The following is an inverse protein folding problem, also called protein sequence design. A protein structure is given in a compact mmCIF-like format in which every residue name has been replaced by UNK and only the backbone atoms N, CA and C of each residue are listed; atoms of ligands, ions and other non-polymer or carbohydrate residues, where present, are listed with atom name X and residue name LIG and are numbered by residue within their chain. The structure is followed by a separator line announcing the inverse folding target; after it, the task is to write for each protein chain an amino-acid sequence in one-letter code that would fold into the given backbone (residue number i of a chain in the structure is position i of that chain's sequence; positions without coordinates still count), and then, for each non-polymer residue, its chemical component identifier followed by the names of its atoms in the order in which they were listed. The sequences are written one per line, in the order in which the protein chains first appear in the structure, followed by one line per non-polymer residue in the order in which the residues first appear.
data_IF_757767374323
#
_entry.id   IF_757767374323
#
_cell.length_a   1.000
_cell.length_b   1.000
_cell.length_c   1.000
_cell.angle_alpha   90.00
_cell.angle_beta   90.00
_cell.angle_gamma   90.00
#
_symmetry.space_group_name_H-M   'P 1'
#
loop_
_entity.id
_entity.type
_entity.pdbx_description
1 polymer ?
#
# COMPACT_ATOMS: atom_id res chain seq x y z
N UNK A 1 -12.78 21.17 22.09
CA UNK A 1 -11.76 20.62 20.77
C UNK A 1 -10.07 20.59 21.23
N UNK A 2 -9.72 19.52 21.48
CA UNK A 2 -7.90 19.22 21.62
C UNK A 2 -7.30 18.45 20.63
N UNK A 3 -6.33 18.65 20.51
CA UNK A 3 -5.45 17.50 19.57
C UNK A 3 -4.11 16.75 20.45
N UNK A 4 -4.10 15.82 20.98
CA UNK A 4 -3.33 15.04 21.48
C UNK A 4 -2.63 14.01 20.81
N UNK A 5 -1.25 13.52 21.30
CA UNK A 5 -0.50 12.64 20.66
C UNK A 5 -1.19 10.69 20.40
N UNK A 6 -1.36 10.35 19.62
CA UNK A 6 -1.76 9.23 19.57
C UNK A 6 -1.17 8.07 20.61
N UNK A 7 -0.20 8.19 21.05
CA UNK A 7 0.77 7.33 22.02
C UNK A 7 0.10 7.36 23.70
N UNK A 8 -1.16 8.34 23.72
CA UNK A 8 -1.48 8.74 24.90
C UNK A 8 -2.82 8.12 25.16
N UNK A 9 -3.14 6.87 24.16
CA UNK A 9 -4.52 6.16 23.77
C UNK A 9 -4.22 4.85 23.72
N UNK A 10 -5.17 3.78 23.88
CA UNK A 10 -4.32 2.36 23.86
C UNK A 10 -4.87 1.91 22.30
N UNK A 11 -4.39 0.82 21.88
CA UNK A 11 -4.52 0.50 20.56
C UNK A 11 -5.95 0.05 20.62
N UNK A 12 -6.63 -0.01 21.39
CA UNK A 12 -8.37 -1.05 21.36
C UNK A 12 -8.83 0.72 21.04
N UNK A 13 -8.64 1.61 21.92
CA UNK A 13 -9.34 3.44 21.40
C UNK A 13 -8.84 3.57 20.65
N UNK A 14 -7.64 3.38 19.93
CA UNK A 14 -7.29 3.95 18.29
C UNK A 14 -7.87 3.19 17.33
N UNK A 15 -7.86 1.67 17.36
CA UNK A 15 -8.88 0.62 16.74
C UNK A 15 -10.38 1.24 16.35
N UNK A 16 -10.76 1.17 17.65
CA UNK A 16 -12.30 1.92 17.78
C UNK A 16 -12.49 3.13 17.33
N UNK A 17 -11.89 4.16 17.03
CA UNK A 17 -11.84 5.61 16.61
C UNK A 17 -11.36 5.33 15.17
N UNK A 18 -10.78 4.98 14.89
CA UNK A 18 -10.34 3.99 13.22
C UNK A 18 -11.77 3.68 12.70
N UNK A 19 -12.04 2.84 12.65
CA UNK A 19 -13.50 1.91 12.68
C UNK A 19 -14.62 3.11 12.76
N UNK A 20 -15.11 3.52 13.51
CA UNK A 20 -15.65 4.60 13.97
C UNK A 20 -15.97 6.02 12.63
N UNK A 21 -14.74 6.32 12.45
CA UNK A 21 -14.24 7.60 11.44
C UNK A 21 -14.79 6.66 10.07
N UNK A 22 -14.88 5.59 10.06
CA UNK A 22 -15.08 4.61 8.75
C UNK A 22 -16.36 3.87 8.22
N UNK A 23 -17.82 4.04 9.02
CA UNK A 23 -18.88 4.23 9.10
C UNK A 23 -19.38 3.91 7.77
N UNK A 24 -19.20 4.97 6.95
CA UNK A 24 -19.84 5.17 5.59
C UNK A 24 -18.55 5.55 4.72
N UNK A 25 -17.56 4.69 5.23
CA UNK A 25 -16.40 5.68 4.25
C UNK A 25 -16.18 4.38 2.91
N UNK A 26 -16.24 4.96 1.68
CA UNK A 26 -16.24 4.71 0.68
C UNK A 26 -15.63 2.71 -0.27
N UNK A 27 -14.78 2.52 0.72
CA UNK A 27 -14.48 1.62 0.66
C UNK A 27 -14.32 0.85 2.44
N UNK A 28 -15.13 -0.22 2.52
CA UNK A 28 -15.08 -0.99 4.03
C UNK A 28 -13.22 -1.25 4.12
N UNK A 29 -12.60 -0.76 5.29
CA UNK A 29 -11.32 -1.05 5.80
C UNK A 29 -11.46 -1.39 7.16
N UNK A 30 -11.77 -2.33 7.73
CA UNK A 30 -12.26 -2.39 9.02
C UNK A 30 -10.98 -3.17 9.69
N UNK A 31 -10.66 -2.69 11.12
CA UNK A 31 -9.34 -3.36 11.84
C UNK A 31 -9.74 -3.80 13.32
N UNK A 32 -8.75 -4.94 13.28
CA UNK A 32 -8.71 -5.31 14.50
C UNK A 32 -7.56 -4.66 15.52
N UNK A 33 -7.50 -4.73 16.81
CA UNK A 33 -6.23 -4.29 17.34
C UNK A 33 -4.88 -5.17 16.64
N UNK A 34 -5.27 -6.61 16.52
CA UNK A 34 -3.70 -6.86 15.61
C UNK A 34 -3.36 -6.42 14.65
N UNK A 35 -4.56 -5.78 13.74
CA UNK A 35 -4.30 -5.76 12.40
C UNK A 35 -3.76 -3.87 12.47
N UNK A 36 -4.39 -3.24 13.23
CA UNK A 36 -3.74 -1.98 13.84
C UNK A 36 -1.88 -2.01 14.55
N UNK A 37 -1.98 -3.18 15.61
CA UNK A 37 -0.44 -3.51 15.73
C UNK A 37 0.61 -3.40 14.25
N UNK A 38 0.07 -4.65 13.45
CA UNK A 38 1.10 -4.61 12.72
C UNK A 38 1.19 -3.85 11.55
N UNK A 39 -0.03 -2.88 11.35
CA UNK A 39 -0.11 -1.62 10.52
C UNK A 39 1.21 -0.76 11.09
N UNK A 40 1.36 -0.54 12.06
CA UNK A 40 2.05 0.36 12.66
C UNK A 40 3.77 0.55 12.65
N UNK A 41 3.33 -1.02 13.22
CA UNK A 41 5.37 -1.94 12.59
C UNK A 41 5.63 -1.80 11.69
N UNK A 42 4.53 -2.41 10.17
CA UNK A 42 5.24 -2.40 9.26
C UNK A 42 5.36 -1.18 8.61
N UNK A 43 4.08 -0.07 8.82
CA UNK A 43 5.03 0.91 8.13
C UNK A 43 5.59 2.11 8.51
N UNK A 44 6.31 1.75 9.66
CA UNK A 44 7.06 2.63 10.53
C UNK A 44 6.05 4.25 11.54
N UNK A 45 4.95 3.09 11.80
CA UNK A 45 4.04 4.44 12.29
C UNK A 45 4.35 4.82 13.62
N UNK A 46 4.90 6.13 13.32
CA UNK A 46 5.08 7.16 15.22
C UNK A 46 3.89 8.01 15.86
N UNK A 47 3.00 6.65 16.56
CA UNK A 47 2.12 7.14 17.12
C UNK A 47 2.49 8.57 18.21
N UNK A 48 3.68 8.86 18.72
CA UNK A 48 3.82 10.67 19.09
C UNK A 48 4.07 11.55 18.57
N UNK A 49 3.96 11.01 16.89
CA UNK A 49 3.74 12.47 15.82
C UNK A 49 2.39 11.72 15.21
N UNK A 50 1.62 10.65 15.62
CA UNK A 50 0.12 10.91 15.10
C UNK A 50 -0.71 11.17 16.22
N UNK A 51 -1.47 11.79 15.90
CA UNK A 51 -2.36 12.73 16.71
C UNK A 51 -4.38 11.75 16.40
N UNK A 52 -4.76 12.24 17.32
CA UNK A 52 -6.25 12.01 17.82
C UNK A 52 -7.25 13.49 18.31
N UNK A 53 -7.67 13.79 17.57
CA UNK A 53 -8.54 14.78 18.27
C UNK A 53 -10.03 14.62 19.17
N UNK A 54 -9.88 15.17 20.32
CA UNK A 54 -10.95 15.00 21.42
C UNK A 54 -12.02 16.26 21.73
N UNK A 55 -13.31 15.58 22.02
CA UNK A 55 -13.71 16.78 22.26
C UNK A 55 -14.61 16.24 23.64
N UNK A 56 -15.42 16.88 24.66
CA UNK A 56 -15.99 16.40 25.74
C UNK A 56 -15.57 15.04 26.38
N UNK A 57 -13.96 15.35 25.89
CA UNK A 57 -13.91 13.33 26.20
C UNK A 57 -13.84 12.71 25.72
N UNK A 58 -14.44 12.35 24.22
CA UNK A 58 -14.80 11.72 23.70
C UNK A 58 -14.06 11.74 22.10
N UNK A 59 -13.11 10.75 21.37
CA UNK A 59 -12.37 10.78 20.28
C UNK A 59 -13.31 10.96 19.25
N UNK A 60 -13.41 11.93 18.50
CA UNK A 60 -14.28 12.19 17.38
C UNK A 60 -13.01 12.61 15.68
N UNK A 61 -11.74 11.78 15.60
CA UNK A 61 -10.86 11.77 15.05
C UNK A 61 -9.72 11.76 15.42
N UNK A 62 -8.85 11.17 14.44
CA UNK A 62 -7.33 10.85 14.56
C UNK A 62 -7.17 10.67 12.85
N UNK A 63 -5.65 10.96 12.88
CA UNK A 63 -4.99 10.47 11.71
C UNK A 63 -3.44 9.94 12.15
N UNK A 64 -2.75 8.99 11.37
CA UNK A 64 -1.43 8.57 11.63
C UNK A 64 -0.19 8.97 10.75
N UNK A 65 1.01 9.16 11.21
CA UNK A 65 1.87 9.80 10.32
C UNK A 65 3.63 8.63 10.82
N UNK A 66 3.50 8.06 9.72
CA UNK A 66 5.01 7.08 9.01
C UNK A 66 6.39 7.94 9.25
N UNK A 67 7.62 7.82 9.33
CA UNK A 67 8.64 8.29 8.89
C UNK A 67 9.77 7.18 8.45
N UNK A 68 10.10 7.86 7.41
CA UNK A 68 11.55 6.70 6.79
C UNK A 68 12.20 8.36 6.23
N UNK A 69 13.97 8.14 6.91
CA UNK A 69 14.84 8.85 6.24
C UNK A 69 14.04 10.38 6.37
N UNK A 70 14.72 10.71 5.07
CA UNK A 70 13.66 12.34 4.91
C UNK A 70 12.20 12.46 3.79
N UNK A 71 11.57 11.41 4.64
CA UNK A 71 10.09 11.26 4.12
C UNK A 71 8.98 11.38 5.44
N UNK A 72 7.78 11.82 5.20
CA UNK A 72 7.01 11.60 6.24
C UNK A 72 5.83 10.82 5.49
N UNK A 73 5.18 10.13 6.03
CA UNK A 73 3.82 9.56 5.58
C UNK A 73 2.36 9.61 6.30
N UNK A 74 1.46 10.41 6.10
CA UNK A 74 0.28 10.94 6.70
C UNK A 74 -0.52 9.78 5.81
N UNK A 75 -1.50 8.91 7.08
CA UNK A 75 -2.27 7.76 6.38
C UNK A 75 -3.40 7.87 7.75
N UNK A 76 -4.20 7.39 7.74
CA UNK A 76 -5.65 6.45 8.50
C UNK A 76 -6.07 7.92 8.88
N UNK A 77 -6.24 9.23 7.90
CA UNK A 77 -7.08 10.44 8.20
C UNK A 77 -8.27 9.68 8.88
N UNK A 78 -8.79 10.49 9.71
CA UNK A 78 -10.59 10.22 9.80
C UNK A 78 -10.98 11.34 10.58
N UNK A 79 -12.56 11.42 10.83
CA UNK A 79 -13.32 12.12 11.76
C UNK A 79 -14.51 11.66 11.74
N UNK A 80 -15.05 11.74 12.58
CA UNK A 80 -16.23 10.82 12.95
C UNK A 80 -17.78 11.86 12.07
N UNK A 81 -18.69 11.60 11.51
CA UNK A 81 -19.65 12.23 10.92
C UNK A 81 -20.26 13.23 11.84
N UNK A 82 -20.47 12.94 13.10
CA UNK A 82 -20.84 14.59 13.99
C UNK A 82 -19.50 15.44 14.08
N UNK A 83 -18.64 15.26 13.72
CA UNK A 83 -17.28 16.31 14.11
C UNK A 83 -16.86 16.47 12.40
N UNK A 84 -17.47 16.59 11.17
CA UNK A 84 -16.92 16.59 10.21
C UNK A 84 -17.75 17.87 10.20
N UNK A 85 -16.83 18.91 9.10
CA UNK A 85 -17.55 19.97 8.54
C UNK A 85 -16.87 21.22 9.61
N UNK A 86 -16.40 20.91 10.59
CA UNK A 86 -15.70 21.77 11.61
C UNK A 86 -14.34 21.93 12.06
N UNK A 87 -13.52 21.72 11.11
CA UNK A 87 -12.29 21.55 10.65
C UNK A 87 -11.69 21.05 11.61
N UNK A 88 -11.82 19.93 12.14
CA UNK A 88 -11.39 18.77 13.19
C UNK A 88 -10.27 17.96 11.82
N UNK A 89 -10.27 17.67 10.39
CA UNK A 89 -9.17 17.15 9.76
C UNK A 89 -8.46 18.15 9.40
N UNK A 90 -8.49 19.48 9.44
CA UNK A 90 -7.65 20.31 9.58
C UNK A 90 -6.50 20.55 10.18
N UNK A 91 -7.19 20.82 11.63
CA UNK A 91 -6.44 20.52 12.88
C UNK A 91 -5.64 19.13 12.85
N UNK A 92 -5.76 18.27 12.54
CA UNK A 92 -5.17 16.89 12.83
C UNK A 92 -3.98 16.47 11.27
N UNK A 93 -4.16 17.52 10.61
CA UNK A 93 -3.63 17.39 9.21
C UNK A 93 -2.43 18.65 9.70
N UNK A 94 -2.44 19.75 10.26
CA UNK A 94 -1.76 20.42 10.50
C UNK A 94 -0.79 20.07 11.94
N UNK A 95 -1.17 19.51 12.77
CA UNK A 95 -0.36 18.87 14.21
C UNK A 95 0.48 17.69 13.25
N UNK A 96 0.34 16.84 12.31
CA UNK A 96 1.44 15.57 11.60
C UNK A 96 1.89 16.30 10.86
N UNK A 97 1.41 17.86 10.26
CA UNK A 97 2.93 18.19 9.19
C UNK A 97 3.47 19.18 9.87
N UNK A 98 3.15 19.86 11.22
CA UNK A 98 4.15 20.24 12.20
C UNK A 98 4.76 19.17 12.76
N UNK A 99 4.79 18.20 13.37
CA UNK A 99 5.78 17.20 13.59
C UNK A 99 6.77 16.55 12.59
N UNK A 100 6.30 16.60 11.17
CA UNK A 100 7.56 16.58 10.02
C UNK A 100 8.53 17.92 9.78
N UNK A 101 7.97 19.19 9.98
CA UNK A 101 8.85 19.91 10.03
C UNK A 101 9.34 20.27 11.06
N UNK A 102 8.85 19.76 12.40
CA UNK A 102 10.06 19.88 13.88
C UNK A 102 10.83 18.94 13.32
N UNK A 103 11.11 17.65 12.97
CA UNK A 103 11.57 16.81 12.08
C UNK A 103 12.80 16.89 11.09
N UNK A 104 12.67 18.35 10.71
CA UNK A 104 13.40 19.10 9.38
C UNK A 104 13.29 17.80 8.05
N UNK A 105 11.63 16.81 8.11
CA UNK A 105 11.77 16.53 6.96
C UNK A 105 11.20 17.20 5.75
N UNK A 106 11.90 17.09 4.33
CA UNK A 106 11.13 18.13 4.12
C UNK A 106 10.15 17.70 2.78
N UNK A 107 9.44 16.15 2.99
CA UNK A 107 8.71 16.09 1.88
C UNK A 107 8.05 15.19 3.13
N UNK A 108 6.47 15.62 2.98
CA UNK A 108 5.00 14.87 3.26
C UNK A 108 4.16 14.15 2.04
N UNK A 109 4.31 12.82 2.31
CA UNK A 109 3.23 12.16 1.39
C UNK A 109 1.79 11.62 2.16
N UNK A 110 0.81 11.27 1.48
CA UNK A 110 -0.27 10.62 1.06
C UNK A 110 -0.93 10.03 0.25
N UNK A 111 -1.98 9.03 0.25
CA UNK A 111 -2.61 8.54 -0.51
C UNK A 111 -4.23 8.67 -0.14
N UNK A 112 -4.84 9.18 -1.11
CA UNK A 112 -6.58 9.54 -1.34
C UNK A 112 -7.19 8.53 -2.02
N UNK A 113 -8.12 7.76 -1.74
CA UNK A 113 -9.39 6.65 -2.67
C UNK A 113 -9.57 7.93 -3.51
N UNK A 114 -9.71 7.39 -4.89
CA UNK A 114 -10.16 8.24 -5.90
C UNK A 114 -11.92 8.40 -5.74
N UNK A 115 -12.00 9.71 -5.70
CA UNK A 115 -13.77 9.80 -5.47
C UNK A 115 -13.88 10.09 -4.21
N UNK A 116 -13.35 10.36 -3.34
CA UNK A 116 -13.65 10.54 -1.60
C UNK A 116 -12.83 12.43 -1.68
N UNK A 117 -13.77 12.99 -1.83
CA UNK A 117 -14.15 14.27 -2.49
C UNK A 117 -13.78 15.54 -1.45
N UNK A 118 -14.52 15.16 -0.24
CA UNK A 118 -14.10 15.46 0.74
C UNK A 118 -12.25 15.85 1.25
N UNK A 119 -11.89 14.87 1.39
CA UNK A 119 -10.40 14.65 1.60
C UNK A 119 -9.30 15.09 0.79
N UNK A 120 -9.81 15.27 -0.30
CA UNK A 120 -9.16 15.37 -1.20
C UNK A 120 -8.93 16.63 -1.60
N UNK A 121 -10.41 17.76 -1.44
CA UNK A 121 -10.09 18.84 -1.26
C UNK A 121 -9.37 19.39 0.21
N UNK A 122 -9.11 18.63 0.67
CA UNK A 122 -8.69 19.03 2.22
C UNK A 122 -6.87 19.23 1.49
N UNK A 123 -6.43 17.88 1.57
CA UNK A 123 -5.65 17.81 1.15
C UNK A 123 -4.90 19.05 -0.17
N UNK A 124 -5.43 19.03 -0.87
CA UNK A 124 -5.05 20.25 -1.96
C UNK A 124 -4.68 21.52 -1.38
N UNK A 125 -5.94 22.03 -0.26
CA UNK A 125 -5.92 23.25 0.28
C UNK A 125 -4.89 23.61 1.30
N UNK A 126 -4.26 22.33 1.56
CA UNK A 126 -2.96 22.28 2.70
C UNK A 126 -1.98 22.15 1.43
N UNK A 127 -1.88 21.97 0.29
CA UNK A 127 -0.74 22.12 -0.44
C UNK A 127 -0.11 20.86 -0.81
N UNK A 128 -0.26 20.19 -0.46
CA UNK A 128 -0.21 19.01 -1.08
C UNK A 128 -0.64 18.82 -3.02
N UNK A 129 0.16 18.45 -3.67
CA UNK A 129 0.10 17.72 -5.55
C UNK A 129 -0.32 16.45 -5.28
N UNK A 130 -1.03 16.21 -6.55
CA UNK A 130 -0.88 15.00 -7.22
C UNK A 130 -0.03 14.39 -7.90
N UNK A 131 0.39 13.10 -7.99
CA UNK A 131 1.68 12.68 -8.33
C UNK A 131 1.20 11.60 -9.35
N UNK A 132 0.57 10.62 -8.86
CA UNK A 132 0.15 9.73 -9.98
C UNK A 132 -0.91 8.95 -9.21
N UNK A 133 -1.62 8.35 -10.26
CA UNK A 133 -2.92 7.30 -9.52
C UNK A 133 -2.35 5.51 -9.81
N UNK A 134 -2.73 4.95 -8.22
CA UNK A 134 -1.99 4.08 -7.85
C UNK A 134 -3.16 2.42 -8.04
N UNK A 135 -3.85 2.00 -8.63
CA UNK A 135 -3.89 0.73 -8.67
C UNK A 135 -4.19 -0.33 -7.48
N UNK A 136 -5.44 -0.66 -7.02
CA UNK A 136 -5.54 -1.82 -6.05
C UNK A 136 -6.03 -3.01 -6.98
N UNK A 137 -5.45 -3.78 -6.70
CA UNK A 137 -6.22 -5.00 -8.07
C UNK A 137 -6.43 -6.28 -7.36
N UNK A 138 -7.28 -7.07 -7.78
CA UNK A 138 -7.73 -8.57 -6.85
C UNK A 138 -7.72 -9.42 -8.33
N UNK A 139 -7.11 -10.93 -7.76
CA UNK A 139 -7.44 -11.98 -8.54
C UNK A 139 -8.16 -13.04 -7.95
N UNK A 140 -9.03 -13.29 -8.43
CA UNK A 140 -9.85 -14.48 -7.48
C UNK A 140 -9.42 -15.74 -7.80
N UNK A 141 -9.40 -16.89 -6.76
CA UNK A 141 -8.50 -18.09 -7.20
C UNK A 141 -9.31 -18.90 -8.56
N UNK A 142 -8.68 -19.39 -9.43
CA UNK A 142 -9.22 -20.05 -10.77
C UNK A 142 -7.89 -21.42 -10.60
N UNK A 143 -8.75 -22.46 -11.00
CA UNK A 143 -7.98 -23.95 -10.98
C UNK A 143 -7.22 -23.35 -12.64
N UNK A 144 -7.77 -23.11 -13.07
CA UNK A 144 -7.73 -23.40 -15.11
C UNK A 144 -6.92 -21.86 -15.56
N UNK A 145 -5.48 -22.28 -15.32
CA UNK A 145 -4.47 -21.52 -16.32
C UNK A 145 -4.90 -21.47 -17.57
N UNK A 146 -5.70 -20.43 -18.43
CA UNK A 146 -5.17 -21.28 -19.73
C UNK A 146 -3.80 -20.88 -20.63
N UNK A 147 -3.76 -21.98 -21.11
CA UNK A 147 -2.10 -21.63 -21.64
C UNK A 147 -1.82 -20.96 -22.72
N UNK A 148 -3.44 -20.77 -23.47
CA UNK A 148 -3.14 -19.53 -24.69
C UNK A 148 -2.86 -18.11 -23.89
N UNK A 149 -2.49 -17.37 -22.97
CA UNK A 149 -2.13 -16.71 -22.21
C UNK A 149 -0.48 -16.36 -22.06
N UNK A 150 0.02 -17.65 -21.69
CA UNK A 150 1.51 -18.01 -21.59
C UNK A 150 1.52 -19.53 -21.86
N UNK A 151 3.01 -20.02 -23.15
CA UNK A 151 3.13 -21.24 -22.32
C UNK A 151 4.06 -21.68 -21.89
N UNK A 152 3.87 -22.01 -21.10
CA UNK A 152 4.79 -22.67 -20.24
C UNK A 152 6.08 -23.38 -20.41
N UNK A 153 6.16 -23.62 -21.82
CA UNK A 153 7.95 -24.75 -22.34
C UNK A 153 8.17 -23.33 -22.85
N UNK A 154 8.07 -22.11 -22.83
CA UNK A 154 9.29 -20.84 -23.05
C UNK A 154 10.00 -20.89 -21.60
N UNK A 155 9.91 -20.87 -21.02
CA UNK A 155 10.16 -21.06 -19.36
C UNK A 155 11.91 -21.98 -19.24
N UNK A 156 13.03 -20.89 -19.50
CA UNK A 156 14.42 -21.96 -19.27
C UNK A 156 14.62 -22.27 -18.08
N UNK A 157 14.69 -20.98 -17.11
CA UNK A 157 14.67 -21.13 -15.93
C UNK A 157 13.99 -20.88 -15.21
N UNK A 158 13.61 -21.41 -13.52
CA UNK A 158 12.27 -21.11 -12.51
C UNK A 158 13.53 -20.51 -11.33
N UNK A 159 13.08 -20.52 -10.29
CA UNK A 159 14.06 -20.40 -9.13
C UNK A 159 12.94 -19.51 -8.05
N UNK A 160 13.08 -20.28 -6.93
CA UNK A 160 12.28 -19.62 -5.74
C UNK A 160 13.40 -19.63 -5.13
N UNK A 161 13.27 -18.00 -4.51
CA UNK A 161 13.95 -17.74 -3.43
C UNK A 161 13.30 -17.17 -2.01
N UNK A 162 14.25 -17.15 -1.10
CA UNK A 162 13.83 -16.98 0.08
C UNK A 162 13.45 -16.04 0.53
N UNK A 163 13.26 -14.94 1.61
CA UNK A 163 12.85 -13.77 2.26
C UNK A 163 14.15 -13.09 1.97
N UNK A 164 15.55 -13.60 2.26
CA UNK A 164 16.93 -13.07 2.49
C UNK A 164 17.14 -12.34 0.84
N UNK A 165 16.81 -13.34 -0.37
CA UNK A 165 17.18 -13.24 -1.77
C UNK A 165 15.89 -12.04 -2.13
N UNK A 166 14.82 -12.37 -1.95
CA UNK A 166 13.76 -11.29 -2.06
C UNK A 166 13.90 -9.95 -1.59
N UNK A 167 14.59 -9.76 -0.39
CA UNK A 167 14.77 -8.27 -0.27
C UNK A 167 15.72 -7.80 -0.70
N UNK A 168 17.07 -8.60 -1.18
CA UNK A 168 17.58 -7.91 -2.14
C UNK A 168 17.89 -7.79 -3.29
N UNK A 169 17.03 -8.18 -4.16
CA UNK A 169 15.91 -8.29 -5.49
C UNK A 169 15.03 -6.32 -4.95
N UNK A 170 14.13 -6.72 -4.05
CA UNK A 170 13.54 -5.69 -3.76
C UNK A 170 14.06 -4.29 -3.39
N UNK A 171 15.92 -4.25 -3.07
CA UNK A 171 16.70 -2.96 -2.91
C UNK A 171 17.46 -2.92 -4.04
N UNK A 172 17.67 -3.78 -5.48
CA UNK A 172 17.59 -3.04 -6.58
C UNK A 172 16.97 -2.40 -7.38
N UNK A 173 15.69 -2.41 -7.20
CA UNK A 173 14.40 -1.55 -7.50
C UNK A 173 14.89 -0.44 -8.45
N UNK A 174 14.55 -0.02 -9.44
CA UNK A 174 14.99 1.22 -9.72
C UNK A 174 13.56 2.26 -10.18
N UNK A 175 12.47 1.82 -9.69
CA UNK A 175 11.38 2.07 -9.29
C UNK A 175 11.24 2.88 -8.60
N UNK A 176 10.12 4.23 -8.27
CA UNK A 176 9.79 4.65 -7.01
C UNK A 176 8.57 4.13 -6.20
N UNK A 177 8.76 3.01 -5.40
CA UNK A 177 7.59 2.51 -5.02
C UNK A 177 6.72 3.20 -4.36
N UNK A 178 4.98 3.39 -4.15
CA UNK A 178 4.54 3.89 -3.09
C UNK A 178 4.60 3.56 -1.58
N UNK A 179 4.39 4.03 -0.64
CA UNK A 179 4.92 3.88 0.82
C UNK A 179 4.69 2.33 1.61
N UNK A 180 3.81 2.05 1.25
CA UNK A 180 3.12 0.34 1.77
C UNK A 180 4.49 -0.24 1.06
N UNK A 181 4.73 -0.21 -0.58
CA UNK A 181 5.66 -0.82 -1.18
C UNK A 181 7.08 -1.19 -1.46
N UNK A 182 7.64 -0.09 -0.70
CA UNK A 182 8.80 0.18 -0.19
C UNK A 182 9.37 -0.79 0.45
N UNK A 183 10.59 -0.80 0.31
CA UNK A 183 11.41 -2.19 0.68
C UNK A 183 11.44 -2.26 2.55
N UNK A 184 11.46 -1.11 2.94
CA UNK A 184 11.72 -0.54 4.42
C UNK A 184 9.96 -1.44 4.88
N UNK A 185 9.12 -1.26 4.08
CA UNK A 185 7.99 -2.02 4.52
C UNK A 185 7.89 -3.32 4.59
N UNK A 186 8.25 -3.74 3.62
CA UNK A 186 8.74 -5.18 2.95
C UNK A 186 9.75 -5.79 4.53
N UNK A 187 10.89 -4.99 4.26
CA UNK A 187 11.77 -5.66 5.72
C UNK A 187 10.96 -5.97 7.13
N UNK A 188 9.62 -5.36 7.23
CA UNK A 188 9.17 -5.98 8.68
C UNK A 188 8.17 -7.17 7.80
N UNK A 189 7.60 -7.68 7.01
CA UNK A 189 6.72 -8.53 6.43
C UNK A 189 7.71 -10.03 6.79
N UNK A 190 7.12 -10.78 7.29
CA UNK A 190 7.88 -12.15 7.85
C UNK A 190 7.42 -13.30 6.39
N UNK A 191 8.40 -13.91 5.81
CA UNK A 191 7.88 -14.86 5.09
C UNK A 191 7.63 -14.65 3.78
N UNK A 192 8.23 -13.32 3.22
CA UNK A 192 8.45 -13.33 1.83
C UNK A 192 9.19 -14.09 0.54
N UNK A 193 8.45 -14.47 -0.01
CA UNK A 193 9.23 -15.53 -1.03
C UNK A 193 9.28 -14.86 -2.69
N UNK A 194 10.50 -15.03 -3.47
CA UNK A 194 10.47 -14.37 -4.76
C UNK A 194 10.39 -15.51 -5.69
N UNK A 195 10.19 -15.26 -7.11
CA UNK A 195 10.09 -16.55 -7.98
C UNK A 195 10.56 -15.36 -9.06
N UNK A 196 11.58 -15.89 -9.59
CA UNK A 196 12.47 -15.42 -10.87
C UNK A 196 12.36 -16.36 -11.85
N UNK A 197 12.31 -16.04 -13.06
CA UNK A 197 12.35 -16.94 -14.36
C UNK A 197 13.14 -16.24 -15.21
N UNK A 198 13.54 -17.26 -16.06
CA UNK A 198 14.44 -16.89 -17.46
C UNK A 198 14.25 -16.97 -18.54
N UNK A 199 13.41 -16.75 -19.60
CA UNK A 199 12.48 -16.92 -20.92
C UNK A 199 13.51 -17.22 -21.59
N UNK A 200 13.44 -18.08 -22.87
CA UNK A 200 14.13 -19.06 -23.82
C UNK A 200 14.64 -17.79 -24.96
N UNK A 201 13.79 -16.56 -24.73
CA UNK A 201 14.01 -15.46 -25.65
C UNK A 201 15.26 -14.25 -24.90
N UNK A 202 15.51 -14.68 -23.44
CA UNK A 202 16.78 -14.09 -22.92
C UNK A 202 15.80 -13.24 -21.87
N UNK A 203 14.60 -13.40 -21.93
CA UNK A 203 13.80 -12.01 -20.92
C UNK A 203 13.99 -12.70 -19.54
N UNK A 204 13.58 -11.96 -18.89
CA UNK A 204 14.23 -11.95 -17.03
C UNK A 204 13.19 -11.29 -16.34
N UNK A 205 12.59 -12.02 -15.57
CA UNK A 205 11.90 -10.97 -14.59
C UNK A 205 11.47 -11.87 -12.96
N UNK A 206 10.99 -11.06 -12.16
CA UNK A 206 10.59 -11.89 -10.62
C UNK A 206 9.29 -11.38 -10.16
N UNK A 207 8.82 -11.81 -9.59
CA UNK A 207 7.85 -11.27 -8.76
C UNK A 207 8.37 -11.84 -6.76
N UNK A 208 8.04 -10.78 -5.82
CA UNK A 208 8.13 -10.72 -4.50
C UNK A 208 6.84 -11.15 -3.97
N UNK A 209 6.62 -11.94 -3.28
CA UNK A 209 5.25 -12.15 -2.41
C UNK A 209 4.75 -12.78 -1.11
N UNK A 210 3.87 -12.50 -0.45
CA UNK A 210 3.65 -13.00 0.86
C UNK A 210 2.60 -14.13 0.60
N UNK A 211 2.85 -15.58 0.71
CA UNK A 211 2.17 -16.51 0.42
C UNK A 211 1.01 -16.57 2.20
N UNK A 212 -0.29 -16.78 2.30
CA UNK A 212 -1.52 -17.32 3.32
C UNK A 212 -1.77 -18.16 2.54
N UNK A 213 -2.35 -19.26 3.41
CA UNK A 213 -3.31 -20.44 3.53
C UNK A 213 -4.60 -20.36 2.26
N UNK A 214 -4.93 -18.80 2.46
CA UNK A 214 -6.38 -18.01 1.59
C UNK A 214 -5.95 -17.22 0.54
N UNK A 215 -4.68 -16.60 0.83
CA UNK A 215 -4.51 -14.94 -0.15
C UNK A 215 -2.98 -14.83 -0.43
N UNK A 216 -2.42 -14.17 -1.55
CA UNK A 216 -1.50 -14.00 -2.09
C UNK A 216 -1.56 -12.45 -1.65
N UNK A 217 -0.41 -11.79 -1.44
CA UNK A 217 -0.51 -10.35 -1.00
C UNK A 217 0.84 -9.94 -0.93
N UNK A 218 1.27 -8.48 -1.14
CA UNK A 218 2.43 -8.30 -1.12
C UNK A 218 3.55 -8.40 -2.82
N UNK A 219 2.37 -8.62 -3.72
CA UNK A 219 2.50 -9.11 -4.38
C UNK A 219 3.19 -7.78 -5.70
N UNK A 220 4.81 -7.95 -5.87
CA UNK A 220 5.60 -6.81 -6.72
C UNK A 220 6.13 -7.65 -7.85
N UNK A 221 6.08 -6.95 -8.54
CA UNK A 221 6.61 -7.59 -10.00
C UNK A 221 7.57 -6.32 -10.57
N UNK A 222 8.79 -7.06 -11.33
CA UNK A 222 9.53 -6.51 -11.82
C UNK A 222 10.00 -7.29 -12.90
N UNK A 223 11.09 -6.45 -14.24
CA UNK A 223 11.08 -7.09 -15.24
C UNK A 223 12.68 -6.40 -15.53
N UNK A 224 13.86 -7.12 -15.55
CA UNK A 224 15.17 -6.94 -15.66
C UNK A 224 15.38 -6.80 -17.08
N UNK A 225 14.72 -7.54 -17.93
CA UNK A 225 15.20 -8.24 -19.41
C UNK A 225 14.02 -8.04 -19.94
N UNK A 226 13.11 -7.61 -20.93
CA UNK A 226 12.60 -8.11 -22.06
C UNK A 226 11.60 -7.40 -22.11
N UNK A 227 9.83 -7.13 -22.76
CA UNK A 227 8.97 -6.61 -22.68
C UNK A 227 8.12 -6.93 -21.41
N UNK A 228 7.82 -6.02 -21.05
CA UNK A 228 7.22 -5.55 -18.98
C UNK A 228 5.66 -5.73 -19.73
N UNK A 229 5.43 -6.18 -20.64
CA UNK A 229 3.89 -7.26 -20.47
C UNK A 229 3.85 -8.46 -20.47
N UNK A 230 4.40 -8.85 -21.86
CA UNK A 230 4.88 -10.41 -21.65
C UNK A 230 5.50 -11.17 -20.09
N UNK A 231 6.45 -10.52 -19.77
CA UNK A 231 7.87 -11.14 -18.71
C UNK A 231 6.49 -10.85 -17.44
N UNK A 232 5.70 -9.65 -17.75
CA UNK A 232 4.71 -9.82 -16.36
C UNK A 232 4.09 -11.14 -16.19
N UNK A 233 3.12 -11.43 -17.13
CA UNK A 233 2.20 -12.22 -17.70
C UNK A 233 2.77 -13.81 -17.27
N UNK A 234 3.97 -14.11 -17.91
CA UNK A 234 4.87 -14.73 -17.67
C UNK A 234 5.26 -15.39 -16.07
N UNK A 235 5.47 -14.55 -15.58
CA UNK A 235 6.28 -14.41 -14.18
C UNK A 235 4.54 -14.92 -13.20
N UNK A 236 3.65 -13.67 -13.71
CA UNK A 236 2.45 -14.04 -12.96
C UNK A 236 1.50 -15.47 -13.12
N UNK A 237 1.80 -15.83 -14.37
CA UNK A 237 1.21 -16.88 -14.93
C UNK A 237 1.81 -17.94 -13.54
N UNK A 238 3.30 -17.96 -13.72
CA UNK A 238 4.27 -19.29 -12.84
C UNK A 238 3.95 -19.28 -11.21
N UNK A 239 3.28 -17.72 -11.06
CA UNK A 239 3.11 -17.43 -9.44
C UNK A 239 1.49 -18.10 -9.36
N UNK A 240 0.95 -18.14 -10.47
CA UNK A 240 -0.13 -18.68 -9.76
C UNK A 240 -0.49 -20.29 -10.28
N UNK A 241 0.51 -20.63 -11.51
CA UNK A 241 0.30 -22.84 -11.09
C UNK A 241 0.72 -22.55 -9.84
N UNK A 242 1.70 -21.93 -9.13
CA UNK A 242 2.20 -22.27 -7.43
C UNK A 242 1.52 -22.09 -6.37
N UNK A 243 0.08 -21.44 -6.93
CA UNK A 243 -0.84 -20.67 -6.16
C UNK A 243 -2.04 -20.58 -6.66
N UNK A 244 -2.39 -21.84 -7.16
CA UNK A 244 -3.97 -21.99 -7.50
C UNK A 244 -5.12 -21.78 -7.21
N UNK A 245 -5.56 -21.80 -5.91
CA UNK A 245 -6.58 -21.66 -4.54
C UNK A 245 -6.50 -20.36 -4.24
N UNK A 246 -5.44 -19.34 -4.57
CA UNK A 246 -5.32 -18.55 -3.45
C UNK A 246 -6.29 -17.17 -4.14
N UNK A 247 -6.90 -16.51 -3.27
CA UNK A 247 -7.11 -15.18 -4.00
C UNK A 247 -5.68 -14.11 -3.85
N UNK A 248 -5.13 -13.41 -4.41
CA UNK A 248 -3.94 -12.50 -4.50
C UNK A 248 -4.85 -11.30 -5.18
N UNK A 249 -4.00 -10.21 -3.82
CA UNK A 249 -4.47 -9.03 -3.93
C UNK A 249 -2.14 -7.84 -4.66
N UNK A 250 -2.51 -7.51 -5.32
CA UNK A 250 -1.84 -6.20 -5.89
C UNK A 250 -2.11 -5.02 -5.27
N UNK A 251 -1.77 -3.98 -4.66
CA UNK A 251 -2.16 -2.83 -4.34
C UNK A 251 -0.51 -2.10 -4.62
N UNK A 252 -1.30 -0.69 -5.14
CA UNK A 252 -0.27 0.45 -5.33
C UNK A 252 1.06 0.41 -6.53
N UNK A 253 -0.18 -0.48 -7.73
CA UNK A 253 0.66 -0.73 -9.05
C UNK A 253 0.27 0.72 -9.67
N UNK A 254 1.39 1.34 -10.31
CA UNK A 254 0.71 3.02 -11.14
C UNK A 254 0.25 2.69 -12.12
N UNK A 255 -0.84 3.72 -12.27
CA UNK A 255 -1.67 3.43 -13.36
C UNK A 255 -0.87 3.13 -14.82
N UNK A 256 0.25 4.19 -14.94
CA UNK A 256 0.44 4.34 -15.91
C UNK A 256 1.89 3.18 -16.52
N UNK A 257 2.12 2.20 -15.43
CA UNK A 257 2.97 1.11 -15.22
C UNK A 257 2.28 0.22 -16.64
N UNK A 258 3.21 0.16 -17.59
CA UNK A 258 3.19 -1.05 -19.05
C UNK A 258 3.11 -2.77 -18.24
N UNK A 259 3.22 -3.16 -17.06
CA UNK A 259 3.48 -4.16 -16.36
C UNK A 259 1.79 -4.45 -15.93
N UNK A 260 0.95 -2.91 -15.61
CA UNK A 260 -0.79 -3.48 -15.41
C UNK A 260 -0.79 -4.23 -16.34
N UNK A 261 -0.37 -4.24 -17.69
CA UNK A 261 -1.20 -4.98 -18.50
C UNK A 261 -1.14 -6.41 -19.05
N UNK A 262 -0.16 -6.60 -18.65
CA UNK A 262 0.05 -8.22 -18.04
C UNK A 262 -0.64 -8.61 -16.86
N UNK A 263 -0.55 -8.14 -16.17
CA UNK A 263 -1.80 -8.49 -14.60
C UNK A 263 -2.99 -8.56 -14.88
N UNK A 264 -3.21 -7.65 -15.78
CA UNK A 264 -4.42 -7.73 -16.78
C UNK A 264 -5.29 -9.13 -17.72
N UNK A 265 -3.76 -9.41 -18.68
CA UNK A 265 -3.80 -10.75 -19.01
C UNK A 265 -3.49 -12.15 -18.14
N UNK A 266 -3.44 -11.92 -16.67
CA UNK A 266 -3.54 -12.73 -15.95
C UNK A 266 -5.01 -12.79 -15.24
N UNK A 267 -5.52 -11.36 -15.15
CA UNK A 267 -7.02 -11.86 -14.95
C UNK A 267 -7.55 -10.92 -13.29
N UNK A 268 -6.01 -10.41 -13.08
CA UNK A 268 -6.10 -8.64 -12.18
C UNK A 268 -7.06 -8.06 -12.86
N UNK A 269 -7.87 -7.59 -12.00
CA UNK A 269 -9.06 -6.25 -12.33
C UNK A 269 -8.77 -5.13 -11.44
N UNK A 270 -9.05 -4.13 -11.32
CA UNK A 270 -9.33 -3.01 -10.69
C UNK A 270 -10.03 -3.00 -9.46
N UNK A 271 -10.17 -3.11 -8.33
CA UNK A 271 -10.79 -2.83 -7.46
C UNK A 271 -11.13 -1.40 -7.14
N UNK A 272 -10.62 -0.58 -6.75
CA UNK A 272 -10.21 0.50 -6.64
C UNK A 272 -8.66 1.72 -7.11
N UNK A 273 -9.16 3.39 -7.16
CA UNK A 273 -7.20 3.73 -7.09
C UNK A 273 -7.83 4.73 -6.42
N UNK A 274 -6.18 4.99 -5.69
CA UNK A 274 -6.09 5.88 -4.78
C UNK A 274 -5.29 6.94 -5.85
N UNK A 275 -5.01 8.27 -5.35
CA UNK A 275 -4.62 9.21 -6.00
C UNK A 275 -3.66 9.39 -4.85
N UNK A 276 -2.01 9.19 -5.59
CA UNK A 276 -0.84 9.46 -4.25
C UNK A 276 -0.29 11.07 -5.13
N UNK A 277 -0.12 11.43 -3.37
CA UNK A 277 -0.11 13.28 -3.40
C UNK A 277 1.14 13.61 -2.30
N UNK A 278 1.76 14.63 -2.85
CA UNK A 278 3.07 15.09 -1.80
C UNK A 278 2.66 16.67 -1.79
N UNK A 279 3.71 16.75 -0.28
CA UNK A 279 3.49 18.54 -0.43
C UNK A 279 5.19 18.41 0.24
N UNK A 280 6.08 19.81 -0.63
CA UNK A 280 6.95 19.73 0.04
C UNK A 280 7.21 20.89 1.11
N UNK A 281 8.17 20.94 1.78
CA UNK A 281 8.11 22.24 3.19
C UNK A 281 8.57 23.40 3.02
#
# INVERSE_FOLDING_TARGET
MEILPADQFTLEQLTEAYNQTRVDYIVPMPMNVDTLREYNRVYDIDLSASCVAVHEGEIIGLGMTGFRSQRSWITRLGVLPTGRKHGVGHKLMDSMLNASQARNIPVAWLEVIKGNEPAHRLFQRMGFVETRELLVTRRPPTRRLENSVFNPAELLHLRTHNQEVALEFLHQRQDWPAWTNQTESLTHVPNLTLIEIQLKDGSVGWVSYHASLLRLTRIIVDVLVGDPVEVTTAVLHTLHRLHPTQDALAENISADDPKWLGFQKMGYFETFRRVEMVKHF
#
